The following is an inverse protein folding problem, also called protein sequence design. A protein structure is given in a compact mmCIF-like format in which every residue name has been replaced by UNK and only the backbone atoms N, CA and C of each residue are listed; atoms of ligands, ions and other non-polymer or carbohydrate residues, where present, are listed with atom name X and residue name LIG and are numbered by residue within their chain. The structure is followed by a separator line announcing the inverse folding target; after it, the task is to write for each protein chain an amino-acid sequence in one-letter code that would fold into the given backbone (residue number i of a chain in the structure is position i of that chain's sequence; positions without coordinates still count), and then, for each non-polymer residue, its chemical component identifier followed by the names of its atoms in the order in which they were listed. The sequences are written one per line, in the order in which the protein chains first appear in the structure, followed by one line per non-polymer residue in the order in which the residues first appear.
data_IF_955549323986
#
_entry.id   IF_955549323986
#
_cell.length_a   1.000
_cell.length_b   1.000
_cell.length_c   1.000
_cell.angle_alpha   90.00
_cell.angle_beta   90.00
_cell.angle_gamma   90.00
#
_symmetry.space_group_name_H-M   'P 1'
#
loop_
_entity.id
_entity.type
_entity.pdbx_description
1 polymer ?
#
# COMPACT_ATOMS: atom_id res chain seq x y z
N UNK A 1 -58.90 0.45 5.99
CA UNK A 1 -57.82 1.43 6.20
C UNK A 1 -56.31 0.87 6.03
N UNK A 2 -55.30 1.65 5.27
CA UNK A 2 -54.22 1.32 4.88
C UNK A 2 -52.91 1.40 6.59
N UNK A 3 -52.28 0.17 6.65
CA UNK A 3 -51.17 0.53 7.44
C UNK A 3 -49.50 0.77 6.62
N UNK A 4 -49.52 1.89 6.43
CA UNK A 4 -47.85 2.18 5.78
C UNK A 4 -47.20 1.49 6.47
N UNK A 5 -46.33 0.74 6.20
CA UNK A 5 -45.06 0.26 6.31
C UNK A 5 -44.07 1.01 5.42
N UNK A 6 -43.40 2.47 6.36
CA UNK A 6 -42.46 2.64 5.98
C UNK A 6 -41.15 2.49 5.73
N UNK A 7 -40.60 1.87 4.67
CA UNK A 7 -39.76 1.50 3.80
C UNK A 7 -38.22 2.23 4.61
N UNK A 8 -37.46 2.08 5.40
CA UNK A 8 -36.76 2.74 5.92
C UNK A 8 -35.27 2.60 5.05
N UNK A 9 -34.45 3.89 4.69
CA UNK A 9 -33.38 3.92 3.93
C UNK A 9 -32.86 2.65 3.58
N UNK A 10 -32.15 2.02 2.66
CA UNK A 10 -31.28 1.66 1.40
C UNK A 10 -30.14 2.50 2.06
N UNK A 11 -28.85 1.86 2.62
CA UNK A 11 -28.03 2.39 2.81
C UNK A 11 -27.47 2.54 1.14
N UNK A 12 -26.70 3.79 1.05
CA UNK A 12 -25.97 3.88 -0.46
C UNK A 12 -24.70 2.67 -0.36
N UNK A 13 -25.19 1.65 -1.63
CA UNK A 13 -24.25 1.02 -2.01
C UNK A 13 -23.24 2.06 -2.70
N UNK A 14 -21.86 2.25 -2.62
CA UNK A 14 -21.05 2.98 -3.47
C UNK A 14 -20.74 2.13 -4.88
N UNK A 15 -21.44 2.49 -6.30
CA UNK A 15 -21.30 2.07 -6.95
C UNK A 15 -19.77 2.26 -7.61
N UNK A 16 -18.82 1.41 -7.22
CA UNK A 16 -17.47 1.37 -7.64
C UNK A 16 -17.47 1.92 -9.26
N UNK A 17 -17.51 3.16 -9.64
CA UNK A 17 -17.48 3.86 -11.31
C UNK A 17 -16.68 2.52 -11.68
N UNK A 18 -16.53 1.22 -12.29
CA UNK A 18 -15.35 0.20 -13.01
C UNK A 18 -14.64 1.03 -14.58
N UNK A 19 -15.91 2.11 -15.33
CA UNK A 19 -15.16 2.53 -16.49
C UNK A 19 -14.48 3.89 -15.97
N UNK A 20 -14.94 4.44 -15.34
CA UNK A 20 -13.53 5.35 -14.55
C UNK A 20 -12.76 5.16 -13.17
N UNK A 21 -12.43 3.92 -13.02
CA UNK A 21 -11.99 3.64 -12.39
C UNK A 21 -10.14 4.37 -12.22
N UNK A 22 -9.73 5.57 -11.74
CA UNK A 22 -8.34 5.78 -11.32
C UNK A 22 -7.03 5.00 -10.71
N UNK A 23 -6.30 4.54 -11.55
CA UNK A 23 -5.23 3.83 -10.60
C UNK A 23 -5.13 4.42 -9.10
N UNK A 24 -4.88 3.01 -8.61
CA UNK A 24 -4.61 3.53 -7.09
C UNK A 24 -3.57 4.48 -6.73
N UNK A 25 -2.28 4.20 -7.88
CA UNK A 25 -1.10 4.72 -7.16
C UNK A 25 -1.28 6.03 -7.24
N UNK A 26 -0.30 6.78 -5.93
CA UNK A 26 -0.83 8.42 -5.84
C UNK A 26 0.14 9.03 -6.66
N UNK A 27 -0.74 10.13 -6.92
CA UNK A 27 -0.29 11.06 -8.18
C UNK A 27 -0.44 10.32 -9.61
N UNK A 28 -1.05 9.35 -9.56
CA UNK A 28 -1.43 8.50 -10.99
C UNK A 28 -2.83 8.93 -11.58
N UNK A 29 -3.09 9.69 -12.46
CA UNK A 29 -4.72 9.88 -12.87
C UNK A 29 -4.79 9.09 -14.02
N UNK A 30 -3.73 7.80 -14.41
CA UNK A 30 -4.50 7.18 -15.69
C UNK A 30 -5.75 5.70 -15.29
N UNK A 31 -6.55 5.63 -15.88
CA UNK A 31 -7.58 4.67 -15.88
C UNK A 31 -6.82 3.24 -15.16
N UNK A 32 -7.61 2.68 -14.78
CA UNK A 32 -7.25 0.53 -14.65
C UNK A 32 -7.07 0.61 -15.92
N UNK A 33 -6.26 -0.28 -16.29
CA UNK A 33 -6.05 -1.31 -17.26
C UNK A 33 -7.27 -1.80 -17.63
N UNK A 34 -7.64 -1.97 -19.45
CA UNK A 34 -9.05 -2.38 -19.53
C UNK A 34 -8.58 -3.93 -19.63
N UNK A 35 -9.67 -4.40 -18.92
CA UNK A 35 -9.67 -6.14 -19.12
C UNK A 35 -10.17 -6.86 -19.91
N UNK A 36 -10.78 -5.92 -21.01
CA UNK A 36 -11.30 -6.88 -22.77
C UNK A 36 -13.18 -7.73 -22.45
N UNK A 37 -13.71 -7.29 -20.85
CA UNK A 37 -15.07 -7.61 -20.28
C UNK A 37 -15.68 -6.67 -20.16
N UNK A 38 -16.89 -6.24 -20.40
CA UNK A 38 -17.95 -5.79 -19.75
C UNK A 38 -18.87 -6.07 -18.84
N UNK A 39 -19.43 -5.85 -17.63
CA UNK A 39 -20.03 -5.78 -16.49
C UNK A 39 -21.60 -5.76 -17.17
N UNK A 40 -22.49 -6.52 -16.29
CA UNK A 40 -23.87 -6.55 -16.94
C UNK A 40 -24.71 -5.12 -16.72
N UNK A 41 -24.14 -4.27 -16.51
CA UNK A 41 -24.68 -2.61 -16.90
C UNK A 41 -23.79 -1.90 -17.89
N UNK A 42 -22.95 -2.89 -18.93
CA UNK A 42 -22.03 -2.30 -19.73
C UNK A 42 -21.40 -1.32 -19.61
N UNK A 43 -20.47 -1.22 -18.62
CA UNK A 43 -19.65 -0.78 -17.92
C UNK A 43 -18.28 -1.50 -18.16
N UNK A 44 -16.80 -1.01 -18.65
CA UNK A 44 -15.86 -1.82 -18.67
C UNK A 44 -15.11 -2.08 -17.62
N UNK A 45 -15.17 -3.22 -17.27
CA UNK A 45 -14.07 -3.86 -16.20
C UNK A 45 -13.03 -3.66 -16.46
N UNK A 46 -12.22 -2.70 -15.18
CA UNK A 46 -11.28 -2.10 -14.91
C UNK A 46 -10.74 -2.91 -13.94
N UNK A 47 -8.63 -3.10 -13.79
CA UNK A 47 -7.82 -3.14 -13.06
C UNK A 47 -8.65 -1.91 -12.00
N UNK A 48 -7.55 -2.11 -10.31
CA UNK A 48 -7.57 -1.22 -9.56
C UNK A 48 -5.91 -0.08 -10.17
N UNK A 49 -5.25 -1.22 -11.01
CA UNK A 49 -3.87 -0.41 -11.01
C UNK A 49 -3.73 0.13 -12.43
N UNK A 50 -3.23 0.96 -13.61
CA UNK A 50 -3.25 0.83 -14.62
C UNK A 50 -2.36 0.23 -15.20
N UNK A 51 -2.38 0.05 -16.70
CA UNK A 51 -1.46 -1.07 -17.39
C UNK A 51 0.55 -1.31 -16.79
N UNK A 52 0.93 0.46 -16.85
CA UNK A 52 2.25 0.41 -16.21
C UNK A 52 2.46 -0.02 -15.12
N UNK A 53 1.25 0.50 -13.99
CA UNK A 53 1.43 0.53 -12.58
C UNK A 53 1.44 -1.46 -12.35
N UNK A 54 0.59 -1.84 -13.39
CA UNK A 54 0.51 -3.36 -12.85
C UNK A 54 1.39 -3.85 -13.71
N UNK A 55 2.55 -3.70 -15.08
CA UNK A 55 3.36 -4.29 -15.19
C UNK A 55 4.58 -4.16 -13.99
N UNK A 56 4.91 -2.93 -13.08
CA UNK A 56 5.73 -2.92 -12.51
C UNK A 56 5.34 -3.59 -11.22
N UNK A 57 3.78 -4.08 -10.81
CA UNK A 57 3.40 -4.79 -9.25
C UNK A 57 3.73 -6.01 -10.06
N UNK A 58 3.42 -6.64 -11.41
CA UNK A 58 4.22 -8.06 -11.97
C UNK A 58 5.92 -8.35 -11.08
N UNK A 59 6.54 -7.23 -12.15
CA UNK A 59 7.80 -7.34 -11.97
C UNK A 59 8.70 -6.88 -10.83
N UNK A 60 7.82 -6.22 -9.57
CA UNK A 60 8.34 -6.35 -8.46
C UNK A 60 7.59 -6.67 -7.06
N UNK A 61 6.88 -7.42 -7.48
CA UNK A 61 5.59 -8.36 -6.51
C UNK A 61 4.78 -7.06 -6.01
N UNK A 62 3.76 -7.67 -5.21
CA UNK A 62 2.83 -6.52 -4.67
C UNK A 62 2.71 -5.57 -3.80
N UNK A 63 4.23 -4.75 -3.73
CA UNK A 63 4.31 -3.82 -3.50
C UNK A 63 5.51 -3.03 -4.45
N UNK A 64 5.05 -1.81 -5.07
CA UNK A 64 5.59 -0.93 -5.54
C UNK A 64 6.94 -0.46 -4.57
N UNK A 65 6.56 -0.15 -3.07
CA UNK A 65 7.70 -0.01 -2.29
C UNK A 65 8.75 -0.55 -2.51
N UNK A 66 9.11 -1.89 -3.11
CA UNK A 66 10.18 -2.50 -3.53
C UNK A 66 11.20 -2.05 -4.30
N UNK A 67 10.31 -1.13 -5.48
CA UNK A 67 11.28 -0.63 -6.39
C UNK A 67 11.48 0.78 -5.81
N UNK A 68 11.36 1.05 -4.71
CA UNK A 68 11.92 2.82 -3.93
C UNK A 68 13.15 2.15 -3.20
N UNK A 69 13.27 0.85 -3.45
CA UNK A 69 14.49 0.49 -2.34
C UNK A 69 16.14 1.47 -3.01
N UNK A 70 16.69 1.99 -2.21
CA UNK A 70 17.89 2.43 -2.15
C UNK A 70 19.00 1.20 -2.45
N UNK A 71 20.44 1.44 -2.92
CA UNK A 71 21.30 0.78 -2.64
C UNK A 71 21.95 0.87 -1.46
N UNK A 72 21.59 1.79 -0.58
CA UNK A 72 22.44 2.47 0.59
C UNK A 72 21.50 2.22 1.38
N UNK A 73 21.97 1.80 2.84
CA UNK A 73 21.23 2.50 4.19
C UNK A 73 20.90 3.85 4.60
N UNK A 74 19.85 4.22 4.78
CA UNK A 74 19.53 6.09 5.13
C UNK A 74 19.86 6.22 6.21
N UNK A 75 20.18 5.39 7.05
CA UNK A 75 20.70 5.78 8.24
C UNK A 75 21.87 6.13 8.65
N UNK A 76 22.55 6.82 7.61
CA UNK A 76 23.99 7.67 7.70
C UNK A 76 23.65 8.84 8.41
N UNK A 77 22.64 9.25 8.34
CA UNK A 77 22.07 10.58 8.50
C UNK A 77 21.51 10.77 10.47
N UNK A 78 21.82 9.27 10.76
CA UNK A 78 21.49 9.42 12.09
C UNK A 78 20.35 9.42 12.87
N UNK A 79 18.65 9.51 11.76
CA UNK A 79 17.67 9.05 11.48
C UNK A 79 17.40 8.12 12.92
N UNK A 80 18.05 7.58 12.94
CA UNK A 80 17.69 6.55 14.17
C UNK A 80 18.14 6.49 15.79
N UNK A 81 19.18 7.93 15.55
CA UNK A 81 20.17 8.25 17.17
C UNK A 81 21.35 7.76 16.77
N UNK A 82 21.48 7.09 15.74
CA UNK A 82 23.18 6.42 15.26
C UNK A 82 23.63 6.64 14.03
N UNK A 83 25.06 6.39 13.91
CA UNK A 83 24.90 6.47 12.02
C UNK A 83 25.64 5.38 11.80
N UNK A 84 24.32 4.89 11.03
CA UNK A 84 24.80 3.20 10.17
C UNK A 84 26.40 2.73 9.63
N UNK A 85 27.26 1.91 10.22
CA UNK A 85 28.12 1.72 9.54
C UNK A 85 28.49 0.25 9.03
N UNK A 86 27.12 -0.14 8.55
CA UNK A 86 26.90 -1.48 7.94
C UNK A 86 27.82 -1.12 6.37
N UNK A 87 29.13 -1.80 5.77
CA UNK A 87 29.52 -1.86 4.34
C UNK A 87 28.08 -2.88 3.71
N UNK A 88 27.35 -2.51 2.74
CA UNK A 88 26.40 -3.18 1.45
C UNK A 88 26.96 -3.88 0.66
N UNK A 89 27.09 -4.76 0.89
CA UNK A 89 28.03 -6.06 -0.09
C UNK A 89 26.87 -6.56 -1.17
N UNK A 90 25.62 -7.08 -1.00
CA UNK A 90 24.58 -6.91 -1.29
C UNK A 90 23.87 -6.51 -1.34
N UNK A 91 22.82 -6.48 -2.49
CA UNK A 91 21.35 -5.82 -2.20
C UNK A 91 20.36 -6.38 -1.01
N UNK A 92 20.23 -7.65 -1.04
CA UNK A 92 19.70 -8.67 0.18
C UNK A 92 20.09 -8.21 1.22
N UNK A 93 20.71 -7.11 1.91
CA UNK A 93 20.87 -6.57 2.92
C UNK A 93 20.19 -5.59 3.15
N UNK A 94 19.43 -5.30 2.21
CA UNK A 94 18.57 -4.04 2.60
C UNK A 94 17.18 -4.26 2.79
N UNK A 95 16.30 -3.90 3.12
CA UNK A 95 15.07 -4.00 3.35
C UNK A 95 14.26 -2.34 3.00
N UNK A 96 13.08 -2.42 2.55
CA UNK A 96 12.35 -1.35 2.60
C UNK A 96 11.45 -0.90 3.81
N UNK A 97 11.75 0.04 4.59
CA UNK A 97 10.98 -0.13 5.90
C UNK A 97 9.69 0.92 5.81
N UNK A 98 8.67 1.19 6.36
CA UNK A 98 7.78 2.14 7.02
C UNK A 98 7.82 2.84 7.52
N UNK A 99 8.51 4.25 7.40
CA UNK A 99 8.96 5.49 8.43
C UNK A 99 7.74 5.35 10.14
N UNK A 100 6.38 5.30 9.79
CA UNK A 100 5.25 4.70 10.46
C UNK A 100 5.41 3.85 11.30
N UNK A 101 6.08 2.77 10.51
CA UNK A 101 5.53 1.18 10.95
C UNK A 101 3.90 0.65 10.37
N UNK A 102 3.33 1.11 9.30
CA UNK A 102 2.17 0.74 8.99
C UNK A 102 2.33 0.20 7.31
N UNK A 103 1.82 -1.16 7.22
CA UNK A 103 2.35 -1.52 6.09
C UNK A 103 1.63 -1.44 5.04
N UNK A 104 0.50 -1.17 5.44
CA UNK A 104 -0.48 -0.31 4.46
C UNK A 104 -0.34 0.87 3.56
N UNK A 105 1.10 1.73 4.66
CA UNK A 105 1.26 3.20 3.82
C UNK A 105 2.29 3.40 2.91
N UNK A 106 1.62 2.81 1.58
CA UNK A 106 2.85 2.05 1.00
C UNK A 106 3.45 3.77 -0.21
N UNK A 107 2.94 4.77 0.40
CA UNK A 107 3.36 6.47 -0.04
C UNK A 107 4.81 6.50 -0.04
N UNK A 108 5.35 6.69 -1.31
CA UNK A 108 6.66 7.71 -1.26
C UNK A 108 7.81 7.96 0.10
N UNK A 109 7.32 8.90 0.27
CA UNK A 109 7.19 9.55 1.90
C UNK A 109 7.63 8.73 3.06
N UNK A 110 6.67 7.86 3.08
CA UNK A 110 6.95 7.50 4.28
C UNK A 110 7.80 6.06 4.06
N UNK A 111 8.33 5.66 2.87
CA UNK A 111 9.42 4.89 2.75
C UNK A 111 10.73 5.03 3.29
N UNK A 112 11.15 4.42 3.57
CA UNK A 112 12.80 4.86 3.30
C UNK A 112 13.58 3.31 3.49
N UNK A 113 15.00 2.94 3.35
CA UNK A 113 15.77 1.81 2.75
C UNK A 113 16.26 1.90 4.11
N UNK A 114 16.59 0.71 4.64
CA UNK A 114 17.45 0.11 6.03
C UNK A 114 18.27 -1.11 5.31
N UNK A 115 19.34 -0.76 5.94
CA UNK A 115 20.08 -2.11 6.18
C UNK A 115 19.08 -3.60 7.50
N UNK A 116 19.77 -4.36 6.92
CA UNK A 116 18.93 -5.15 7.86
C UNK A 116 19.39 -5.23 9.65
N UNK A 117 20.41 -4.67 9.64
CA UNK A 117 20.57 -4.26 11.55
C UNK A 117 19.61 -3.07 11.82
N UNK A 118 19.91 -1.82 11.21
CA UNK A 118 18.98 -1.17 11.26
C UNK A 118 17.27 -0.83 11.54
N UNK A 119 17.22 -1.79 10.42
CA UNK A 119 15.99 -2.44 10.34
C UNK A 119 15.26 -2.76 11.52
N UNK A 120 16.13 -3.96 12.08
CA UNK A 120 15.67 -4.72 13.16
C UNK A 120 15.38 -3.36 14.59
N UNK A 121 17.01 -2.82 14.77
CA UNK A 121 16.80 -2.01 15.83
C UNK A 121 15.40 -1.00 15.76
N UNK A 122 15.26 -0.43 14.58
CA UNK A 122 14.06 0.31 14.21
C UNK A 122 12.68 -0.30 15.02
N UNK A 123 12.71 -1.39 13.92
CA UNK A 123 11.09 -2.68 14.36
C UNK A 123 11.23 -2.74 16.13
N UNK A 124 12.06 -2.83 16.85
CA UNK A 124 12.33 -2.82 18.31
C UNK A 124 11.89 -1.91 18.85
N UNK A 125 12.71 -0.70 19.01
CA UNK A 125 12.50 0.73 19.80
C UNK A 125 11.11 1.61 18.97
N UNK A 126 10.48 0.99 17.68
CA UNK A 126 8.94 1.64 17.51
C UNK A 126 7.53 0.83 17.77
N UNK A 127 8.25 -0.76 18.29
CA UNK A 127 7.46 -1.46 18.72
C UNK A 127 6.59 -1.89 16.84
N UNK A 128 7.16 -1.51 15.84
CA UNK A 128 6.44 -1.90 14.79
C UNK A 128 5.94 -3.33 14.50
N UNK A 129 6.27 -4.25 15.31
CA UNK A 129 5.88 -5.67 15.07
C UNK A 129 4.25 -5.37 15.91
N UNK A 130 3.63 -4.27 16.77
CA UNK A 130 2.77 -4.65 17.46
C UNK A 130 1.61 -4.00 16.17
N UNK A 131 1.92 -2.91 15.69
CA UNK A 131 1.33 -1.99 14.55
C UNK A 131 1.08 -3.16 13.10
N UNK A 132 1.85 -3.94 13.08
CA UNK A 132 1.59 -4.94 11.92
C UNK A 132 -0.30 -5.89 12.40
N UNK A 133 -0.09 -5.93 13.38
CA UNK A 133 -0.83 -6.82 13.99
C UNK A 133 -2.90 -6.01 13.95
N UNK A 134 -2.12 -4.47 14.55
CA UNK A 134 -3.75 -3.59 14.81
C UNK A 134 -4.61 -2.96 13.50
N UNK A 135 -3.62 -2.93 12.57
CA UNK A 135 -3.72 -2.41 10.84
C UNK A 135 -5.31 -4.02 10.51
N UNK A 136 -5.11 -5.11 10.83
CA UNK A 136 -5.59 -6.20 10.16
C UNK A 136 -6.27 -7.07 11.27
N UNK A 137 -6.86 -6.38 12.80
CA UNK A 137 -7.78 -6.49 13.58
C UNK A 137 -8.90 -5.48 13.45
N UNK A 138 -8.90 -4.48 13.14
CA UNK A 138 -9.76 -3.32 13.06
C UNK A 138 -9.88 -3.18 11.64
N UNK A 139 -9.78 -3.66 10.47
CA UNK A 139 -10.35 -4.18 9.41
C UNK A 139 -11.24 -5.28 9.34
N UNK A 140 -11.02 -6.19 10.40
CA UNK A 140 -11.53 -7.19 10.37
C UNK A 140 -12.61 -7.50 10.86
N UNK A 141 -12.67 -6.84 11.99
CA UNK A 141 -13.73 -7.20 13.48
C UNK A 141 -14.64 -5.97 13.75
N UNK A 142 -14.72 -4.92 13.16
CA UNK A 142 -15.28 -3.49 13.63
C UNK A 142 -16.26 -3.29 12.01
N UNK A 143 -17.21 -4.46 11.50
CA UNK A 143 -18.21 -4.06 11.08
C UNK A 143 -19.31 -4.36 11.72
#
# INVERSE_FOLDING_TARGET
MCYNIQIINVQEVTVIDHDNRICIEEGCTRKGQHMGRYLADGTASRRNRCHIHHTINIKYGAGLYIGHRRTYCENKDKRLGFKCTTNIIWDGMLDVDHIDGNHTNNKKSNLQTLCKCCHAYKTVINEDWKKSVDNNFNTLYNT
#
